data_IF_232111562990
#
_entry.id   IF_232111562990
#
_cell.length_a   1.000
_cell.length_b   1.000
_cell.length_c   1.000
_cell.angle_alpha   90.00
_cell.angle_beta   90.00
_cell.angle_gamma   90.00
#
_symmetry.space_group_name_H-M   'P 1'
#
loop_
_entity.id
_entity.type
_entity.pdbx_description
1 polymer ?
#
# COMPACT_ATOMS: atom_id res chain seq x y z
N UNK A 1 -15.92 -17.38 -13.91
CA UNK A 1 -14.54 -17.10 -14.04
C UNK A 1 -13.54 -16.02 -13.41
N UNK A 2 -14.37 -14.88 -14.13
CA UNK A 2 -14.37 -13.03 -13.43
C UNK A 2 -15.09 -13.11 -12.08
N UNK A 3 -16.01 -13.35 -11.98
CA UNK A 3 -16.33 -13.19 -10.36
C UNK A 3 -15.92 -14.61 -9.57
N UNK A 4 -15.33 -15.25 -9.67
CA UNK A 4 -14.32 -16.45 -8.97
C UNK A 4 -13.46 -15.68 -8.80
N UNK A 5 -12.47 -15.15 -9.80
CA UNK A 5 -11.14 -14.51 -9.66
C UNK A 5 -11.31 -13.63 -8.66
N UNK A 6 -12.18 -12.45 -8.86
CA UNK A 6 -12.27 -11.18 -7.98
C UNK A 6 -12.20 -11.48 -6.89
N UNK A 7 -13.50 -13.07 -6.36
CA UNK A 7 -13.57 -13.82 -4.74
C UNK A 7 -11.92 -13.97 -4.33
N UNK A 8 -11.12 -14.87 -5.52
CA UNK A 8 -10.02 -15.17 -4.74
C UNK A 8 -9.34 -13.94 -4.59
N UNK A 9 -8.88 -12.92 -5.04
CA UNK A 9 -8.19 -11.95 -5.10
C UNK A 9 -9.21 -10.56 -3.65
N UNK A 10 -10.10 -10.99 -3.09
CA UNK A 10 -10.59 -10.52 -2.25
C UNK A 10 -10.07 -11.40 -0.57
N UNK A 11 -10.42 -12.72 -0.84
CA UNK A 11 -10.18 -13.73 0.06
C UNK A 11 -8.82 -13.34 0.51
N UNK A 12 -7.52 -13.29 -0.56
CA UNK A 12 -6.10 -12.61 -0.29
C UNK A 12 -5.90 -11.86 0.03
N UNK A 13 -7.16 -10.47 -0.09
CA UNK A 13 -6.51 -8.84 0.49
C UNK A 13 -6.68 -9.32 1.77
N UNK A 14 -7.97 -10.13 2.22
CA UNK A 14 -8.36 -10.30 3.61
C UNK A 14 -7.05 -10.42 4.76
N UNK A 15 -6.10 -11.44 4.16
CA UNK A 15 -4.84 -12.24 4.49
C UNK A 15 -3.85 -10.99 4.45
N UNK A 16 -3.60 -10.38 3.75
CA UNK A 16 -2.52 -9.11 3.58
C UNK A 16 -2.00 -8.93 5.10
N UNK A 17 -3.03 -8.27 6.10
CA UNK A 17 -2.66 -7.92 6.93
C UNK A 17 -1.57 -8.96 8.16
N UNK A 18 -1.57 -9.88 7.70
CA UNK A 18 -0.49 -10.80 8.13
C UNK A 18 0.08 -11.03 7.33
N UNK A 19 0.24 -10.89 6.59
CA UNK A 19 1.40 -10.97 5.57
C UNK A 19 2.85 -9.56 5.99
N UNK A 20 2.03 -8.71 6.15
CA UNK A 20 2.99 -7.50 6.35
C UNK A 20 3.50 -7.56 7.64
N UNK A 21 2.51 -7.80 8.83
CA UNK A 21 3.09 -7.99 10.23
C UNK A 21 3.81 -8.96 10.15
N UNK A 22 4.05 -10.62 9.45
CA UNK A 22 5.09 -11.55 9.26
C UNK A 22 6.52 -10.65 9.01
N UNK A 23 6.47 -10.01 7.97
CA UNK A 23 7.62 -9.39 7.26
C UNK A 23 8.09 -8.49 8.45
N UNK A 24 7.32 -7.59 9.19
CA UNK A 24 7.86 -6.73 9.95
C UNK A 24 8.51 -7.54 10.90
N UNK A 25 8.00 -8.39 11.69
CA UNK A 25 8.48 -8.95 12.49
C UNK A 25 9.73 -9.47 12.25
N UNK A 26 9.96 -10.30 10.91
CA UNK A 26 11.38 -10.95 10.30
C UNK A 26 12.33 -9.51 10.37
N UNK A 27 11.81 -8.27 10.02
CA UNK A 27 12.80 -7.14 9.41
C UNK A 27 13.14 -7.02 10.97
N UNK A 28 12.75 -6.98 12.25
CA UNK A 28 12.99 -6.22 13.31
C UNK A 28 14.04 -7.50 13.96
N UNK A 29 13.78 -8.59 13.77
CA UNK A 29 14.57 -10.14 13.96
C UNK A 29 15.82 -9.67 13.76
N UNK A 30 15.80 -9.68 12.10
CA UNK A 30 17.44 -8.93 11.31
C UNK A 30 18.11 -8.28 11.87
N UNK A 31 17.39 -6.94 11.49
CA UNK A 31 18.38 -5.54 11.67
C UNK A 31 18.28 -5.23 13.08
N UNK A 32 17.61 -5.95 13.78
CA UNK A 32 17.85 -5.44 15.79
C UNK A 32 17.64 -4.16 15.68
N UNK A 33 17.28 -3.06 15.47
CA UNK A 33 17.51 -1.77 14.92
C UNK A 33 16.20 -1.23 14.18
N UNK A 34 15.76 0.19 13.98
CA UNK A 34 15.00 0.74 13.06
C UNK A 34 15.76 1.28 11.91
N UNK A 35 15.28 0.31 10.78
CA UNK A 35 15.80 0.56 9.54
C UNK A 35 14.83 0.93 8.71
N UNK A 36 15.24 1.67 7.36
CA UNK A 36 14.47 2.13 6.33
C UNK A 36 13.07 1.33 5.66
N UNK A 37 14.17 -0.21 6.30
CA UNK A 37 13.00 -1.43 5.66
C UNK A 37 11.73 -1.64 6.60
N UNK A 38 12.40 -1.49 7.81
CA UNK A 38 11.50 -1.55 8.99
C UNK A 38 10.09 -0.64 9.16
N UNK A 39 10.79 0.63 9.04
CA UNK A 39 9.47 1.64 8.81
C UNK A 39 8.52 1.54 7.61
N UNK A 40 8.72 1.13 6.56
CA UNK A 40 8.07 1.28 5.18
C UNK A 40 6.78 0.18 5.62
N UNK A 41 7.41 -1.56 6.46
CA UNK A 41 6.67 -2.18 6.90
C UNK A 41 5.79 -2.00 7.86
N UNK A 42 6.18 -1.13 8.63
CA UNK A 42 5.58 -0.45 9.95
C UNK A 42 4.60 0.12 9.47
N UNK A 43 4.59 0.98 8.44
CA UNK A 43 3.65 1.68 7.62
C UNK A 43 2.79 0.78 6.70
N UNK A 44 3.02 0.20 6.27
CA UNK A 44 2.37 -0.99 5.57
C UNK A 44 1.25 -1.53 6.55
N UNK A 45 1.80 -1.57 7.69
CA UNK A 45 0.99 -2.79 8.69
C UNK A 45 -0.18 -1.30 9.11
N UNK A 46 0.29 -0.46 9.24
CA UNK A 46 -0.87 0.68 9.92
C UNK A 46 -1.83 1.10 8.74
N UNK A 47 -1.22 1.31 7.39
CA UNK A 47 -1.90 1.41 6.48
C UNK A 47 -3.50 0.29 6.43
N UNK A 48 -2.93 -0.89 6.49
CA UNK A 48 -3.87 -2.12 6.37
C UNK A 48 -4.70 -1.86 7.40
N UNK A 49 -4.15 -1.89 8.69
CA UNK A 49 -4.97 -1.68 9.82
C UNK A 49 -6.28 -0.82 9.45
N UNK A 50 -6.13 0.35 9.18
CA UNK A 50 -6.61 1.56 9.08
C UNK A 50 -7.62 1.23 7.47
N UNK A 51 -7.05 0.62 6.68
CA UNK A 51 -7.70 0.53 5.54
C UNK A 51 -9.16 -0.61 6.05
N UNK A 52 -8.56 -1.94 7.09
CA UNK A 52 -10.08 -2.51 7.48
C UNK A 52 -10.62 -2.38 8.09
N UNK A 53 -10.46 -1.44 9.44
CA UNK A 53 -11.36 -0.57 10.00
C UNK A 53 -12.54 0.59 9.38
N UNK A 54 -11.57 0.85 8.54
CA UNK A 54 -12.34 2.14 7.98
C UNK A 54 -13.36 1.60 6.37
N UNK A 55 -13.08 0.70 5.70
CA UNK A 55 -13.19 -0.15 4.68
C UNK A 55 -15.01 0.19 4.94
N UNK A 56 -15.66 -0.51 5.99
CA UNK A 56 -17.09 -0.87 6.04
C UNK A 56 -17.91 0.38 6.44
N UNK A 57 -17.11 1.08 6.59
CA UNK A 57 -17.77 2.61 6.91
C UNK A 57 -18.34 3.53 6.16
N UNK A 58 -16.96 3.59 4.70
CA UNK A 58 -16.92 4.50 3.48
C UNK A 58 -17.70 3.46 2.54
N UNK A 59 -17.88 1.98 2.36
CA UNK A 59 -18.82 1.95 1.68
C UNK A 59 -19.89 1.66 2.00
N UNK A 60 -21.05 1.83 3.34
CA UNK A 60 -22.08 2.33 3.34
C UNK A 60 -21.98 3.82 3.62
N UNK A 61 -21.34 4.56 3.90
CA UNK A 61 -21.26 6.05 3.31
C UNK A 61 -21.67 6.43 1.15
N UNK A 62 -20.69 5.42 0.76
CA UNK A 62 -20.80 5.43 -0.96
C UNK A 62 -21.52 5.10 -1.18
N UNK A 63 -22.36 4.09 -0.62
CA UNK A 63 -23.10 3.45 -1.32
C UNK A 63 -24.39 4.16 -1.42
N UNK A 64 -24.93 5.40 -0.61
CA UNK A 64 -25.70 6.61 -1.14
C UNK A 64 -25.39 7.11 -2.01
N UNK A 65 -26.63 7.73 -3.06
CA UNK A 65 -26.40 8.49 -4.01
C UNK A 65 -26.36 9.90 -3.85
N UNK A 66 -25.30 10.41 -4.63
CA UNK A 66 -24.82 12.07 -4.86
C UNK A 66 -23.16 11.73 -4.86
N UNK A 67 -22.94 12.75 -5.62
CA UNK A 67 -21.12 12.52 -5.98
C UNK A 67 -20.33 12.99 -4.65
N UNK A 68 -20.80 14.07 -3.57
CA UNK A 68 -20.23 13.83 -2.24
C UNK A 68 -20.29 12.49 -1.72
N UNK A 69 -20.98 11.45 -1.64
CA UNK A 69 -21.14 10.39 -1.00
C UNK A 69 -19.96 9.51 -1.80
N UNK A 70 -20.06 9.60 -3.01
CA UNK A 70 -18.81 9.05 -4.00
C UNK A 70 -17.45 9.51 -3.46
N UNK A 71 -17.08 11.09 -3.81
CA UNK A 71 -16.05 11.47 -3.23
C UNK A 71 -15.52 11.37 -1.93
N UNK A 72 -16.65 11.01 -0.94
CA UNK A 72 -16.17 10.35 0.69
C UNK A 72 -15.34 9.22 0.01
N UNK A 73 -15.78 8.43 -0.10
CA UNK A 73 -14.93 7.51 -0.98
C UNK A 73 -13.60 7.62 -1.50
N UNK A 74 -13.22 7.79 -2.54
CA UNK A 74 -12.10 8.58 -2.95
C UNK A 74 -11.00 8.96 -2.71
N UNK A 75 -11.84 10.38 -1.94
CA UNK A 75 -11.19 11.82 -1.11
C UNK A 75 -10.71 11.07 0.06
N UNK A 76 -11.32 10.42 1.14
CA UNK A 76 -10.62 9.79 1.69
C UNK A 76 -9.53 8.77 1.51
N UNK A 77 -9.70 7.68 0.68
CA UNK A 77 -8.56 6.82 0.48
C UNK A 77 -7.22 7.64 -0.35
N UNK A 78 -7.47 8.84 -1.23
CA UNK A 78 -6.40 9.58 -1.28
C UNK A 78 -5.92 10.35 0.02
N UNK A 79 -6.43 10.90 0.59
CA UNK A 79 -5.71 11.64 1.83
C UNK A 79 -5.25 10.68 2.65
N UNK A 80 -5.41 9.86 3.09
CA UNK A 80 -4.84 8.45 4.10
C UNK A 80 -3.73 8.02 3.17
N UNK A 81 -4.03 7.50 1.53
CA UNK A 81 -2.70 7.03 1.23
C UNK A 81 -1.32 8.39 1.61
N UNK A 82 -1.82 10.03 0.79
CA UNK A 82 -0.86 10.73 0.74
C UNK A 82 -0.07 11.13 2.58
N UNK A 83 -1.26 10.49 3.50
CA UNK A 83 -0.50 10.82 5.20
C UNK A 83 0.36 9.46 4.79
N UNK A 84 -0.03 7.79 4.48
CA UNK A 84 1.12 7.20 5.08
C UNK A 84 2.54 7.44 4.07
N UNK A 85 2.29 7.98 3.01
CA UNK A 85 3.69 8.23 2.30
C UNK A 85 4.26 9.76 3.01
N UNK A 86 3.67 10.33 3.75
CA UNK A 86 4.08 11.61 4.73
C UNK A 86 4.44 10.92 6.13
N UNK A 87 3.91 10.05 6.42
CA UNK A 87 4.70 8.98 7.63
C UNK A 87 6.11 8.03 7.19
N UNK A 88 6.32 7.57 6.19
CA UNK A 88 7.10 7.06 5.96
C UNK A 88 8.00 8.01 5.79
N UNK A 89 7.94 9.33 5.48
CA UNK A 89 8.85 10.39 5.17
C UNK A 89 9.15 11.29 6.23
N UNK A 90 8.30 11.06 7.48
CA UNK A 90 8.70 11.53 8.47
C UNK A 90 9.58 10.64 9.50
N UNK A 91 9.17 9.31 9.00
CA UNK A 91 10.03 8.33 9.82
C UNK A 91 11.77 8.51 9.41
N UNK A 92 11.96 8.40 8.05
CA UNK A 92 13.13 9.00 7.32
C UNK A 92 13.82 9.84 7.78
N UNK A 93 13.39 11.37 7.99
CA UNK A 93 13.75 12.50 8.39
C UNK A 93 13.74 12.50 10.11
N UNK A 94 13.37 12.24 10.81
CA UNK A 94 13.36 12.20 12.55
C UNK A 94 14.64 10.99 12.60
N UNK A 95 14.70 9.67 11.96
CA UNK A 95 15.80 8.73 12.21
C UNK A 95 16.84 9.17 11.54
N UNK A 96 16.93 9.69 10.21
CA UNK A 96 18.31 10.27 9.39
C UNK A 96 18.38 9.20 9.10
N UNK A 97 17.26 8.20 8.16
CA UNK A 97 17.47 7.08 7.48
C UNK A 97 17.46 7.08 5.92
N UNK A 98 18.82 7.11 5.74
CA UNK A 98 18.02 6.69 3.58
C UNK A 98 16.86 5.89 3.19
N UNK A 99 16.86 6.25 2.57
CA UNK A 99 15.29 5.47 1.88
C UNK A 99 15.71 4.43 0.87
N UNK A 100 15.32 2.92 1.45
CA UNK A 100 15.86 1.98 1.06
C UNK A 100 14.45 1.65 -0.12
N UNK A 101 15.23 0.91 -1.12
CA UNK A 101 14.64 0.44 -2.49
C UNK A 101 12.99 -0.37 -2.07
N UNK A 102 12.56 -0.90 -0.45
CA UNK A 102 11.38 -0.66 0.09
C UNK A 102 10.63 0.38 0.25
N UNK A 103 11.08 0.62 1.00
CA UNK A 103 10.47 2.85 1.45
C UNK A 103 9.90 3.24 0.01
N UNK A 104 10.59 3.12 -1.10
CA UNK A 104 10.38 3.76 -2.68
C UNK A 104 9.54 3.28 -3.12
N UNK A 105 9.62 1.78 -3.11
CA UNK A 105 8.40 0.64 -3.72
C UNK A 105 7.04 1.00 -3.29
N UNK A 106 7.24 1.17 -1.84
CA UNK A 106 5.88 1.16 -1.11
C UNK A 106 5.49 2.16 -1.51
N UNK A 107 5.93 4.09 -1.17
CA UNK A 107 5.82 4.81 -1.90
C UNK A 107 4.92 4.87 -2.77
N UNK A 108 5.88 4.67 -4.35
CA UNK A 108 5.62 4.47 -5.60
C UNK A 108 4.22 4.28 -5.73
N UNK A 109 3.93 2.65 -5.07
CA UNK A 109 2.81 1.86 -5.79
C UNK A 109 1.60 2.87 -4.83
N UNK A 110 1.88 3.26 -3.58
CA UNK A 110 0.41 4.58 -2.62
C UNK A 110 0.35 5.24 -3.40
N UNK A 111 1.33 6.06 -4.16
CA UNK A 111 1.29 7.27 -4.87
C UNK A 111 0.10 6.55 -6.34
N UNK A 112 0.75 5.20 -6.99
CA UNK A 112 -0.01 5.42 -7.95
C UNK A 112 -1.52 4.71 -7.90
N UNK A 113 -1.90 3.79 -6.46
CA UNK A 113 -3.25 3.77 -6.24
C UNK A 113 -3.88 5.20 -6.01
N UNK A 114 -3.10 6.66 -5.69
CA UNK A 114 -3.92 7.44 -5.50
C UNK A 114 -4.12 7.95 -6.59
N UNK A 115 -3.54 7.89 -7.88
CA UNK A 115 -3.71 8.66 -8.76
C UNK A 115 -4.82 7.66 -9.52
N UNK A 116 -4.84 6.23 -10.35
CA UNK A 116 -5.69 5.55 -10.06
C UNK A 116 -7.43 5.98 -9.30
N UNK A 117 -7.50 5.85 -8.30
CA UNK A 117 -8.25 6.87 -7.62
C UNK A 117 -8.73 8.41 -7.84
N UNK A 118 -7.96 8.89 -7.92
CA UNK A 118 -8.09 10.19 -8.52
C UNK A 118 -8.81 10.43 -9.91
N UNK A 119 -8.59 9.32 -11.03
CA UNK A 119 -8.99 9.49 -11.94
C UNK A 119 -10.00 8.69 -11.96
N UNK A 120 -10.77 7.24 -11.64
CA UNK A 120 -11.60 7.00 -11.45
C UNK A 120 -12.53 7.73 -10.74
N UNK A 121 -12.47 8.73 -9.92
CA UNK A 121 -13.21 9.62 -9.53
C UNK A 121 -13.64 10.71 -10.24
N UNK A 122 -12.86 11.34 -10.79
CA UNK A 122 -12.73 12.34 -12.02
C UNK A 122 -13.89 11.81 -13.12
N UNK A 123 -13.48 10.76 -13.50
CA UNK A 123 -14.52 9.89 -14.96
C UNK A 123 -15.91 9.69 -14.13
N UNK A 124 -16.13 9.35 -13.03
CA UNK A 124 -17.63 8.97 -12.65
C UNK A 124 -18.15 10.48 -12.24
N UNK A 125 -17.87 12.23 -12.39
CA UNK A 125 -18.12 13.40 -11.73
C UNK A 125 -18.20 13.43 -13.10
N UNK A 126 -17.74 13.38 -14.37
CA UNK A 126 -17.79 14.13 -15.45
C UNK A 126 -18.67 13.25 -16.72
N UNK A 127 -17.85 12.00 -16.46
CA UNK A 127 -17.77 11.03 -17.99
C UNK A 127 -19.14 10.19 -17.84
N UNK A 128 -19.03 9.50 -16.50
CA UNK A 128 -19.67 8.60 -16.03
C UNK A 128 -19.70 7.29 -16.74
N UNK A 129 -18.32 7.02 -17.56
CA UNK A 129 -18.19 6.06 -18.89
C UNK A 129 -18.17 4.57 -18.53
N UNK A 130 -17.80 4.57 -17.19
CA UNK A 130 -17.32 2.95 -16.18
C UNK A 130 -16.35 2.62 -16.74
N UNK A 131 -15.45 2.49 -17.99
CA UNK A 131 -14.35 2.19 -18.36
C UNK A 131 -13.14 1.94 -16.82
N UNK A 132 -13.39 3.61 -16.33
CA UNK A 132 -12.77 3.83 -15.32
C UNK A 132 -12.53 3.04 -14.01
N UNK A 133 -13.81 2.77 -14.03
CA UNK A 133 -14.45 1.40 -12.54
C UNK A 133 -13.62 0.65 -12.91
N UNK A 134 -13.92 -0.25 -13.95
CA UNK A 134 -13.17 -2.14 -14.01
C UNK A 134 -11.61 -1.69 -13.85
N UNK A 135 -11.28 -0.84 -14.55
CA UNK A 135 -9.76 -0.65 -14.47
C UNK A 135 -9.59 -0.51 -12.38
N UNK A 136 -10.03 0.00 -11.96
CA UNK A 136 -9.96 0.69 -10.59
C UNK A 136 -10.27 -0.83 -9.78
N UNK A 137 -11.72 -1.32 -10.14
CA UNK A 137 -11.64 -2.40 -8.77
C UNK A 137 -10.46 -3.86 -9.54
N UNK A 138 -10.04 -3.90 -10.32
CA UNK A 138 -9.15 -5.08 -10.81
C UNK A 138 -7.67 -4.57 -10.40
N UNK A 139 -7.14 -2.97 -10.54
CA UNK A 139 -6.32 -2.26 -10.44
C UNK A 139 -5.42 -2.42 -8.77
N UNK A 140 -6.63 -2.16 -8.12
CA UNK A 140 -6.45 -1.95 -6.46
C UNK A 140 -5.99 -3.16 -5.48
N UNK A 141 -6.71 -4.25 -5.80
CA UNK A 141 -6.56 -5.59 -5.10
C UNK A 141 -5.27 -5.94 -5.91
N UNK A 142 -4.99 -5.68 -7.05
CA UNK A 142 -4.20 -6.22 -7.67
C UNK A 142 -2.89 -6.23 -6.89
N UNK A 143 -2.65 -4.78 -7.10
CA UNK A 143 -1.62 -3.55 -6.76
C UNK A 143 -1.18 -3.95 -5.12
N UNK A 144 -2.44 -4.56 -4.26
CA UNK A 144 -2.70 -4.75 -2.62
C UNK A 144 -1.58 -5.86 -2.63
N UNK A 145 -1.96 -7.63 -3.74
CA UNK A 145 -1.61 -8.54 -3.73
C UNK A 145 0.06 -8.35 -4.26
N UNK A 146 0.23 -7.74 -5.32
CA UNK A 146 1.30 -7.34 -5.48
C UNK A 146 2.84 -6.95 -5.37
N UNK A 147 2.59 -6.06 -4.13
CA UNK A 147 3.54 -5.29 -3.65
C UNK A 147 4.01 -6.19 -2.12
N UNK A 148 3.74 -7.41 -1.91
CA UNK A 148 4.23 -8.25 -0.92
C UNK A 148 5.41 -9.06 -1.29
N UNK A 149 5.24 -9.75 -2.59
CA UNK A 149 6.32 -10.51 -3.61
C UNK A 149 7.71 -9.01 -3.92
N UNK A 150 7.02 -8.23 -3.65
CA UNK A 150 7.67 -7.04 -5.03
C UNK A 150 8.60 -6.87 -3.83
N UNK A 151 8.22 -6.50 -2.27
CA UNK A 151 8.80 -5.73 -0.95
C UNK A 151 9.50 -6.70 -0.69
N UNK A 152 9.38 -7.90 -0.53
CA UNK A 152 10.07 -9.16 -0.27
C UNK A 152 11.40 -9.28 -0.97
N UNK A 153 11.36 -9.49 -2.20
CA UNK A 153 12.24 -9.38 -3.16
C UNK A 153 13.12 -8.47 -3.01
N UNK A 154 12.69 -7.12 -2.55
CA UNK A 154 13.65 -5.52 -2.92
C UNK A 154 14.40 -6.07 -1.88
N UNK A 155 13.61 -6.54 -0.67
CA UNK A 155 14.58 -6.25 0.74
C UNK A 155 15.80 -7.46 0.88
N UNK A 156 15.16 -8.51 0.23
CA UNK A 156 15.85 -9.82 0.31
C UNK A 156 17.09 -9.22 -0.72
N UNK A 157 17.40 -8.82 -1.77
CA UNK A 157 18.29 -7.84 -2.56
C UNK A 157 19.01 -6.87 -1.57
N UNK A 158 18.54 -6.31 -1.27
CA UNK A 158 19.38 -5.26 -0.35
C UNK A 158 19.96 -5.96 0.11
N UNK A 159 19.24 -7.02 1.38
CA UNK A 159 19.87 -7.54 2.26
C UNK A 159 21.51 -8.24 1.89
N UNK A 160 21.28 -8.77 1.04
CA UNK A 160 22.33 -10.03 0.12
C UNK A 160 23.59 -8.71 -0.55
N UNK A 161 23.15 -7.64 -0.70
CA UNK A 161 24.10 -6.41 -1.15
C UNK A 161 25.15 -5.90 0.30
N UNK A 162 24.31 -5.79 1.62
CA UNK A 162 24.46 -5.16 2.43
C UNK A 162 25.87 -6.32 2.72
N UNK A 163 25.53 -7.34 3.04
CA UNK A 163 26.64 -8.59 3.91
C UNK A 163 27.81 -8.60 2.53
N UNK A 164 27.26 -8.60 1.26
CA UNK A 164 28.36 -8.74 0.14
C UNK A 164 29.67 -7.73 0.58
N UNK A 165 29.00 -6.47 0.58
CA UNK A 165 30.24 -5.56 1.06
C UNK A 165 30.35 -5.39 2.18
N UNK A 166 29.87 -5.87 3.21
CA UNK A 166 30.75 -6.09 4.58
C UNK A 166 31.63 -7.02 4.65
N UNK A 167 31.45 -8.43 3.63
CA UNK A 167 32.06 -9.35 3.55
C UNK A 167 33.58 -8.67 2.82
N UNK A 168 32.95 -8.26 1.26
CA UNK A 168 34.55 -7.99 0.67
C UNK A 168 35.51 -6.57 1.17
N UNK A 169 34.62 -6.04 2.57
CA UNK A 169 35.63 -4.96 3.30
C UNK A 169 36.17 -5.04 4.59
N UNK A 170 35.93 -6.41 4.85
CA UNK A 170 36.66 -7.12 5.79
C UNK A 170 38.46 -8.11 5.41
#
# INVERSE_FOLDING_TARGET
>A
MQNEFVTLMVSFDNHLFFGFILLLCFSIVVYKKMSSVTTAFFALCCWQAFSIAVTPFLYQLASNEGILYKFSWYGTWIISNLFFIWMIYQFHSVQKLRASSVAIAVSTLILAISVVQAVDFIDRATTNSGLMANFYQLFIPAANIAIIPVVTYLWLYEYRKTINIAATGA
#
